data_IF_824934937712
#
_entry.id   IF_824934937712
#
_cell.length_a   1.000
_cell.length_b   1.000
_cell.length_c   1.000
_cell.angle_alpha   90.00
_cell.angle_beta   90.00
_cell.angle_gamma   90.00
#
_symmetry.space_group_name_H-M   'P 1'
#
loop_
_entity.id
_entity.type
_entity.pdbx_description
1 polymer ?
#
# COMPACT_ATOMS: atom_id res chain seq x y z
N UNK A 1 4.26 3.81 -8.67
CA UNK A 1 3.02 4.23 -8.01
C UNK A 1 3.07 2.90 -7.33
N UNK A 2 2.80 2.12 -6.17
CA UNK A 2 1.97 1.48 -5.88
C UNK A 2 0.72 1.46 -4.90
N UNK A 3 -0.52 1.41 -5.07
CA UNK A 3 -1.49 1.47 -3.74
C UNK A 3 -1.72 0.64 -3.08
N UNK A 4 -2.05 0.89 -1.96
CA UNK A 4 -2.23 -0.29 -1.20
C UNK A 4 -3.72 0.10 -0.60
N UNK A 5 -4.83 -1.25 -0.59
CA UNK A 5 -6.34 -0.61 -0.08
C UNK A 5 -6.27 -0.98 1.48
N UNK A 6 -7.39 -0.73 2.32
CA UNK A 6 -7.42 -1.27 3.87
C UNK A 6 -8.06 -2.05 3.53
N UNK A 7 -8.40 -2.54 5.50
CA UNK A 7 -9.57 -3.37 5.64
C UNK A 7 -10.78 -3.36 5.19
N UNK A 8 -11.18 -4.57 5.28
CA UNK A 8 -12.70 -4.92 4.02
C UNK A 8 -12.70 -4.35 2.82
N UNK A 9 -11.30 -3.86 1.98
CA UNK A 9 -10.99 -3.18 0.57
C UNK A 9 -10.75 -4.83 -0.52
N UNK A 10 -10.62 -4.03 -1.66
CA UNK A 10 -9.98 -4.70 -2.74
C UNK A 10 -9.53 -3.89 -3.49
N UNK A 11 -8.06 -4.68 -4.34
CA UNK A 11 -6.90 -3.78 -4.92
C UNK A 11 -7.92 -2.93 -6.06
N UNK A 12 -8.76 -3.08 -6.83
CA UNK A 12 -9.22 -1.82 -7.78
C UNK A 12 -10.58 -1.32 -7.33
N UNK A 13 -11.62 -2.14 -6.60
CA UNK A 13 -12.64 -1.25 -6.26
C UNK A 13 -12.04 -0.16 -5.10
N UNK A 14 -11.37 0.01 -4.33
CA UNK A 14 -11.13 0.91 -3.42
C UNK A 14 -10.67 1.73 -3.95
N UNK A 15 -9.77 2.42 -5.00
CA UNK A 15 -9.78 3.15 -6.17
C UNK A 15 -10.84 3.32 -7.32
N UNK A 16 -11.85 2.97 -7.40
CA UNK A 16 -12.87 2.82 -8.68
C UNK A 16 -13.58 3.93 -7.67
N UNK A 17 -14.28 4.71 -8.53
CA UNK A 17 -15.67 5.46 -8.52
C UNK A 17 -16.93 4.24 -8.51
N UNK A 18 -17.90 4.54 -7.67
CA UNK A 18 -18.98 3.28 -7.99
C UNK A 18 -20.20 3.43 -8.84
N UNK A 19 -20.11 5.01 -9.37
CA UNK A 19 -20.98 5.25 -9.92
C UNK A 19 -20.36 5.50 -11.28
N UNK A 20 -19.57 5.95 -11.76
CA UNK A 20 -19.06 5.93 -12.84
C UNK A 20 -17.84 5.07 -13.00
N UNK A 21 -17.59 4.02 -12.34
CA UNK A 21 -16.38 3.15 -12.47
C UNK A 21 -14.98 3.34 -13.12
N UNK A 22 -14.76 4.48 -13.17
CA UNK A 22 -13.69 4.72 -13.30
C UNK A 22 -12.37 4.72 -12.10
N UNK A 23 -11.70 4.01 -12.54
CA UNK A 23 -10.65 3.70 -11.55
C UNK A 23 -9.19 4.95 -11.78
N UNK A 24 -9.31 6.17 -10.58
CA UNK A 24 -8.71 7.18 -10.96
C UNK A 24 -7.32 6.99 -10.74
N UNK A 25 -6.12 5.92 -10.34
CA UNK A 25 -5.23 6.19 -10.74
C UNK A 25 -4.62 5.37 -11.93
N UNK A 26 -5.30 4.55 -12.60
CA UNK A 26 -5.51 4.56 -14.07
C UNK A 26 -5.97 5.01 -14.95
N UNK A 27 -6.72 6.08 -14.69
CA UNK A 27 -7.80 6.79 -15.76
C UNK A 27 -6.90 8.45 -15.58
N UNK A 28 -6.95 8.74 -14.52
CA UNK A 28 -6.40 9.97 -14.48
C UNK A 28 -5.04 10.50 -14.12
N UNK A 29 -4.45 9.81 -13.22
CA UNK A 29 -2.67 9.97 -12.84
C UNK A 29 -2.16 10.14 -14.47
N UNK A 30 -1.89 8.87 -15.71
CA UNK A 30 -1.27 8.95 -16.61
C UNK A 30 -1.62 10.76 -17.23
N UNK A 31 -2.37 10.93 -17.21
CA UNK A 31 -3.14 12.63 -17.47
C UNK A 31 -2.28 13.89 -17.29
N UNK A 32 -1.47 13.52 -16.24
CA UNK A 32 -0.72 14.79 -16.01
C UNK A 32 0.88 14.51 -16.59
N UNK A 33 1.61 15.22 -17.12
CA UNK A 33 2.78 15.24 -17.78
C UNK A 33 4.06 14.65 -17.00
N UNK A 34 3.79 14.65 -15.52
CA UNK A 34 4.97 14.31 -14.66
C UNK A 34 4.55 12.96 -14.60
N UNK A 35 3.33 12.62 -14.79
CA UNK A 35 3.03 11.03 -14.10
C UNK A 35 2.38 10.19 -15.38
N UNK A 36 2.50 10.63 -16.68
CA UNK A 36 2.07 10.21 -17.86
C UNK A 36 3.32 8.57 -17.78
N UNK A 37 4.27 8.61 -17.41
CA UNK A 37 5.10 7.44 -17.68
C UNK A 37 5.22 6.76 -16.41
N UNK A 38 4.44 7.00 -15.66
CA UNK A 38 4.35 6.47 -13.88
C UNK A 38 3.83 5.21 -14.21
N UNK A 39 4.41 4.17 -13.88
CA UNK A 39 3.78 2.97 -13.24
C UNK A 39 3.03 2.87 -12.38
N UNK A 40 1.69 2.24 -12.24
CA UNK A 40 1.25 2.30 -11.61
C UNK A 40 0.62 0.61 -11.20
N UNK A 41 0.53 0.32 -9.92
CA UNK A 41 0.12 -0.79 -9.33
C UNK A 41 -0.75 -0.76 -8.11
N UNK A 42 -1.30 -2.29 -7.99
CA UNK A 42 -2.22 -2.10 -7.08
C UNK A 42 -1.76 -3.40 -5.92
N UNK A 43 -1.72 -3.08 -4.61
CA UNK A 43 -1.32 -4.23 -3.68
C UNK A 43 -2.47 -5.21 -3.21
N UNK A 44 -2.63 -6.36 -3.90
CA UNK A 44 -3.84 -6.90 -3.25
C UNK A 44 -4.02 -7.99 -1.78
N UNK A 45 -3.98 -7.57 -0.75
CA UNK A 45 -3.89 -9.02 0.20
C UNK A 45 -5.35 -9.46 1.04
N UNK A 46 -5.41 -10.36 1.23
CA UNK A 46 -6.91 -10.76 1.97
C UNK A 46 -7.72 -9.98 3.04
N UNK A 47 -7.83 -9.14 2.88
CA UNK A 47 -8.31 -7.69 4.19
C UNK A 47 -9.16 -8.08 5.20
N UNK A 48 -9.92 -9.45 4.62
CA UNK A 48 -10.91 -10.28 5.81
C UNK A 48 -9.83 -11.29 6.92
N UNK A 49 -9.07 -11.51 6.56
CA UNK A 49 -8.02 -12.37 7.66
C UNK A 49 -7.42 -11.35 8.56
N UNK A 50 -7.15 -10.23 7.87
CA UNK A 50 -6.39 -9.06 8.89
C UNK A 50 -7.73 -8.70 9.32
N UNK A 51 -8.40 -8.50 9.78
CA UNK A 51 -9.89 -8.29 10.60
C UNK A 51 -9.25 -9.20 12.27
N UNK A 52 -9.02 -9.52 12.22
CA UNK A 52 -8.00 -10.64 13.01
C UNK A 52 -6.75 -9.87 14.14
N UNK A 53 -6.52 -8.46 13.16
CA UNK A 53 -4.90 -7.94 13.91
C UNK A 53 -4.35 -8.34 14.90
N UNK A 54 -3.71 -9.56 14.33
CA UNK A 54 -2.36 -10.22 14.77
C UNK A 54 -1.10 -9.11 13.73
N UNK A 55 -0.39 -8.73 14.23
CA UNK A 55 1.01 -7.99 14.02
C UNK A 55 1.78 -8.59 13.68
N UNK A 56 1.76 -10.29 13.83
CA UNK A 56 2.55 -11.07 12.77
C UNK A 56 1.77 -11.03 11.54
N UNK A 57 0.59 -11.30 11.33
CA UNK A 57 -0.05 -11.20 9.90
C UNK A 57 0.17 -10.18 9.41
N UNK A 58 0.37 -8.90 9.78
CA UNK A 58 0.37 -7.18 9.31
C UNK A 58 2.34 -7.45 8.59
N UNK A 59 2.76 -7.88 9.62
CA UNK A 59 3.98 -8.20 9.29
C UNK A 59 4.42 -8.94 8.06
N UNK A 60 3.61 -10.08 7.94
CA UNK A 60 3.96 -11.08 6.71
C UNK A 60 3.35 -10.64 5.47
N UNK A 61 2.30 -9.76 5.48
CA UNK A 61 1.78 -9.21 4.49
C UNK A 61 3.15 -8.04 3.92
N UNK A 62 3.33 -7.32 5.02
CA UNK A 62 4.42 -6.64 4.11
C UNK A 62 5.44 -6.95 3.76
N UNK A 63 5.93 -8.31 4.19
CA UNK A 63 7.37 -8.88 3.75
C UNK A 63 6.55 -8.94 2.32
N UNK A 64 5.51 -9.79 2.36
CA UNK A 64 5.09 -10.24 0.87
C UNK A 64 4.75 -8.67 -0.22
N UNK A 65 4.63 -7.81 0.44
CA UNK A 65 4.94 -6.82 -0.58
C UNK A 65 6.31 -6.09 -1.13
N UNK A 66 7.48 -6.60 0.31
CA UNK A 66 8.82 -5.87 -0.19
C UNK A 66 9.24 -7.14 -1.18
N UNK A 67 9.27 -8.45 -0.91
CA UNK A 67 9.41 -9.75 -2.27
C UNK A 67 8.74 -9.30 -3.48
N UNK A 68 7.39 -8.66 -3.67
CA UNK A 68 6.85 -8.56 -4.58
C UNK A 68 7.38 -7.09 -5.67
N UNK A 69 7.78 -6.38 -4.70
CA UNK A 69 8.52 -5.14 -5.05
C UNK A 69 10.47 -5.53 -5.77
N UNK A 70 10.80 -6.17 -4.80
CA UNK A 70 12.43 -6.54 -5.42
C UNK A 70 12.23 -7.45 -6.88
N UNK A 71 11.18 -8.23 -7.04
CA UNK A 71 10.88 -8.68 -8.68
C UNK A 71 10.59 -8.07 -9.44
N UNK A 72 9.93 -6.89 -9.23
CA UNK A 72 9.87 -5.94 -10.31
C UNK A 72 11.19 -5.48 -10.90
N UNK A 73 12.55 -5.52 -10.42
CA UNK A 73 13.59 -5.24 -10.94
C UNK A 73 13.55 -3.48 -11.84
N UNK A 74 13.78 -2.34 -10.76
CA UNK A 74 13.78 -1.19 -11.17
C UNK A 74 13.94 -0.37 -10.08
N UNK A 75 15.13 0.35 -10.68
CA UNK A 75 15.58 1.79 -9.77
C UNK A 75 14.93 3.33 -10.39
N UNK A 76 13.41 2.81 -10.41
CA UNK A 76 12.93 4.06 -10.43
C UNK A 76 12.05 4.16 -9.57
N UNK A 77 11.65 5.67 -9.10
CA UNK A 77 11.50 6.38 -7.95
C UNK A 77 10.04 5.44 -7.49
N UNK A 78 9.79 5.34 -6.17
CA UNK A 78 8.64 4.57 -5.22
C UNK A 78 7.83 5.06 -4.52
N UNK A 79 6.43 5.46 -5.08
CA UNK A 79 5.73 6.66 -4.55
C UNK A 79 4.52 5.32 -3.70
N UNK A 80 4.21 5.51 -2.64
CA UNK A 80 2.82 4.54 -1.78
C UNK A 80 1.94 5.33 -1.96
N UNK A 81 0.29 5.02 -1.91
CA UNK A 81 -0.58 5.77 -1.95
C UNK A 81 -1.62 4.72 -1.35
N UNK A 82 -1.47 5.04 0.23
CA UNK A 82 -2.13 3.90 0.92
C UNK A 82 -3.74 4.16 1.50
N UNK A 83 -4.87 3.32 1.78
CA UNK A 83 -5.49 3.77 2.32
C UNK A 83 -5.99 3.36 3.51
N UNK A 84 -6.44 4.04 4.94
CA UNK A 84 -6.65 2.95 6.00
C UNK A 84 -5.53 2.07 6.79
N UNK A 85 -6.29 0.93 6.87
CA UNK A 85 -4.98 -0.22 7.51
C UNK A 85 -3.92 -0.36 6.02
N UNK A 86 -4.29 -0.27 4.68
CA UNK A 86 -2.61 -0.15 3.79
C UNK A 86 -1.71 0.54 4.28
N UNK A 87 -2.00 2.03 5.47
CA UNK A 87 -0.71 2.79 5.23
C UNK A 87 -0.06 2.19 6.90
N UNK A 88 -0.75 1.37 7.19
CA UNK A 88 0.00 0.89 8.19
C UNK A 88 1.15 -0.48 7.60
N UNK A 89 0.09 -1.40 6.81
CA UNK A 89 1.06 -2.43 5.75
C UNK A 89 2.71 -1.37 5.45
N UNK A 90 2.07 -0.81 4.60
CA UNK A 90 2.76 0.55 4.20
C UNK A 90 4.29 0.93 5.30
N UNK A 91 4.13 1.30 6.43
CA UNK A 91 5.03 1.61 7.12
C UNK A 91 5.97 0.65 7.50
N UNK A 92 5.42 -1.01 7.79
CA UNK A 92 6.08 -1.93 8.69
C UNK A 92 6.54 -2.40 7.31
N UNK A 93 5.84 -2.43 5.85
CA UNK A 93 7.39 -2.15 5.04
C UNK A 93 8.55 -1.91 4.69
N UNK A 94 8.62 -0.35 4.80
CA UNK A 94 9.84 -0.10 4.95
C UNK A 94 10.10 0.29 5.92
N UNK A 95 10.02 -0.31 6.68
CA UNK A 95 10.54 -0.50 8.41
C UNK A 95 11.48 -1.60 8.17
N UNK A 96 10.65 -2.70 7.33
CA UNK A 96 11.46 -4.03 7.21
C UNK A 96 12.69 -3.76 6.39
N UNK A 97 12.13 -2.64 5.38
CA UNK A 97 12.93 -2.53 3.97
C UNK A 97 14.59 -1.79 4.42
N UNK A 98 14.35 -1.00 5.50
CA UNK A 98 15.39 -0.37 6.21
C UNK A 98 16.35 -1.51 6.74
N UNK A 99 15.66 -2.49 7.52
CA UNK A 99 16.42 -3.08 8.20
C UNK A 99 16.81 -4.17 7.86
N UNK A 100 16.42 -4.81 6.51
CA UNK A 100 16.90 -6.29 5.94
C UNK A 100 18.21 -5.90 4.62
N UNK A 101 18.98 -6.19 5.06
CA UNK A 101 19.95 -5.81 3.53
C UNK A 101 19.14 -6.67 2.03
N UNK A 102 19.26 -7.83 2.47
CA UNK A 102 17.23 -8.04 1.23
C UNK A 102 16.77 -7.16 0.19
N UNK A 103 16.08 -5.99 1.46
CA UNK A 103 15.44 -5.37 1.22
C UNK A 103 15.81 -3.53 1.02
N UNK A 104 17.08 -3.77 1.01
CA UNK A 104 17.69 -2.43 1.43
C UNK A 104 17.97 -1.21 0.28
N UNK A 105 17.72 -2.11 -1.09
CA UNK A 105 17.87 -1.79 -2.66
C UNK A 105 16.55 -0.68 -2.56
N UNK A 106 15.25 -1.61 -2.15
CA UNK A 106 14.04 -1.00 -2.05
C UNK A 106 13.73 0.17 -1.03
N UNK A 107 14.13 0.15 -0.22
CA UNK A 107 14.66 1.28 0.86
C UNK A 107 14.88 2.56 -0.03
N UNK A 108 16.46 2.40 -0.38
CA UNK A 108 16.65 3.65 -1.22
C UNK A 108 15.59 4.33 -2.33
N UNK A 109 14.69 3.45 -2.75
CA UNK A 109 14.00 3.74 -4.31
C UNK A 109 12.89 4.43 -3.56
N UNK A 110 12.08 4.40 -2.40
CA UNK A 110 11.16 4.76 -1.68
C UNK A 110 11.28 6.41 -1.68
N UNK A 111 10.39 7.05 -2.52
CA UNK A 111 10.70 8.70 -2.34
C UNK A 111 9.46 9.44 -2.08
N UNK A 112 8.56 8.31 -1.27
CA UNK A 112 7.39 8.97 -0.82
C UNK A 112 6.22 8.10 -0.28
N UNK A 113 5.40 8.61 0.56
CA UNK A 113 3.94 7.68 0.94
C UNK A 113 2.83 8.96 1.15
N UNK A 114 1.87 8.70 0.60
CA UNK A 114 0.53 9.21 0.85
C UNK A 114 -0.40 8.67 1.67
N UNK A 115 -1.16 9.06 2.48
CA UNK A 115 -2.14 8.70 3.69
C UNK A 115 -3.54 8.65 2.93
N UNK A 116 -4.69 7.86 3.26
CA UNK A 116 -5.60 8.13 3.15
C UNK A 116 -6.64 8.00 4.02
N UNK A 117 -6.85 8.20 5.24
CA UNK A 117 -7.84 7.81 6.68
C UNK A 117 -6.69 6.87 7.17
N UNK A 118 -5.29 6.42 7.01
CA UNK A 118 -4.68 5.71 8.15
C UNK A 118 -4.95 5.57 9.30
N UNK A 119 -5.23 4.71 10.49
CA UNK A 119 -5.22 4.88 11.47
C UNK A 119 -3.98 4.70 12.35
N UNK A 120 -3.13 6.15 12.23
CA UNK A 120 -2.09 6.04 12.50
C UNK A 120 -1.09 5.74 14.32
N UNK A 121 -2.03 6.00 15.25
CA UNK A 121 -2.31 5.86 16.16
C UNK A 121 -3.34 4.73 17.22
N UNK A 122 -4.15 3.89 15.82
CA UNK A 122 -4.95 3.21 16.26
C UNK A 122 -6.72 4.19 16.28
N UNK A 123 -7.46 3.65 15.75
CA UNK A 123 -9.00 3.95 15.96
C UNK A 123 -9.66 4.06 16.94
N UNK A 124 -10.31 4.53 17.50
CA UNK A 124 -11.41 4.69 18.69
C UNK A 124 -12.55 3.17 18.08
N UNK A 125 -12.36 3.36 16.74
CA UNK A 125 -13.38 2.01 16.38
C UNK A 125 -13.41 0.39 16.57
N UNK A 126 -11.86 0.64 17.40
CA UNK A 126 -11.19 -0.69 17.79
C UNK A 126 -11.08 -1.43 18.87
N UNK A 127 -11.98 -0.53 19.75
CA UNK A 127 -12.51 -0.50 21.57
C UNK A 127 -13.66 -1.56 21.65
N UNK A 128 -14.26 -1.85 20.44
CA UNK A 128 -15.75 -2.55 20.56
C UNK A 128 -15.90 -4.02 20.65
N UNK A 129 -14.74 -4.67 20.80
CA UNK A 129 -14.31 -5.78 21.32
C UNK A 129 -13.79 -6.18 22.43
N UNK A 130 -14.12 -5.81 23.78
CA UNK A 130 -13.72 -5.96 25.18
C UNK A 130 -15.04 -6.98 25.61
#
# INVERSE_FOLDING_TARGET
>A
IVAIHGLGGHMYDTWTDKKTKVLWLRDFLPQSDELKNARIYTFGYDAKIVGSRSIATLRHIAQSLNSSLIHEENDKPLIFICHSLGGIIAKIAITLSKNNREFQKLYHHIHGIMFFGTPHQGSDGANLGT
#
